data_IF_870062799604
#
_entry.id   IF_870062799604
#
_cell.length_a   1.000
_cell.length_b   1.000
_cell.length_c   1.000
_cell.angle_alpha   90.00
_cell.angle_beta   90.00
_cell.angle_gamma   90.00
#
_symmetry.space_group_name_H-M   'P 1'
#
loop_
_entity.id
_entity.type
_entity.pdbx_description
1 polymer ?
#
# COMPACT_ATOMS: atom_id res chain seq x y z
N UNK A 1 -13.52 -2.32 -20.26
CA UNK A 1 -14.58 -2.22 -19.35
C UNK A 1 -13.94 -1.36 -18.06
N UNK A 2 -14.67 -0.50 -17.79
CA UNK A 2 -14.46 0.35 -16.78
C UNK A 2 -15.33 -0.52 -15.62
N UNK A 3 -15.14 -0.99 -14.57
CA UNK A 3 -15.63 -1.51 -13.74
C UNK A 3 -15.80 0.01 -12.80
N UNK A 4 -16.63 0.35 -12.08
CA UNK A 4 -17.11 1.33 -11.54
C UNK A 4 -17.17 0.47 -9.91
N UNK A 5 -15.96 0.24 -9.21
CA UNK A 5 -16.05 -0.26 -7.94
C UNK A 5 -17.27 1.38 -6.77
N UNK A 6 -17.83 0.87 -5.40
CA UNK A 6 -18.37 1.68 -4.99
C UNK A 6 -17.20 2.37 -4.28
N UNK A 7 -17.13 4.07 -3.55
CA UNK A 7 -15.99 4.42 -3.34
C UNK A 7 -15.86 3.45 -1.31
N UNK A 8 -14.72 3.72 -0.72
CA UNK A 8 -14.62 3.17 -0.07
C UNK A 8 -14.58 4.36 1.39
N UNK A 9 -15.62 4.29 2.43
CA UNK A 9 -15.92 5.57 3.24
C UNK A 9 -15.68 4.99 4.93
N UNK A 10 -15.62 3.71 5.40
CA UNK A 10 -15.85 3.13 7.02
C UNK A 10 -14.68 2.86 6.97
N UNK A 11 -13.22 2.66 6.32
CA UNK A 11 -12.44 1.73 6.78
C UNK A 11 -11.45 2.54 5.97
N UNK A 12 -9.66 2.48 6.35
CA UNK A 12 -8.61 2.60 5.75
C UNK A 12 -8.40 1.90 4.12
N UNK A 13 -8.04 2.76 3.50
CA UNK A 13 -7.73 1.51 2.13
C UNK A 13 -6.25 0.92 2.38
N UNK A 14 -6.81 -0.56 1.74
CA UNK A 14 -5.96 -1.19 2.64
C UNK A 14 -4.36 -1.48 1.40
N UNK A 15 -3.55 -1.14 1.34
CA UNK A 15 -2.41 -1.10 0.32
C UNK A 15 -1.46 -2.67 0.55
N UNK A 16 -0.91 -2.57 -0.72
CA UNK A 16 0.07 -4.03 -0.63
C UNK A 16 1.35 -3.70 -1.73
N UNK A 17 2.22 -3.94 -1.39
CA UNK A 17 3.23 -3.20 -2.38
C UNK A 17 4.36 -4.85 -2.60
N UNK A 18 4.44 -4.45 -4.23
CA UNK A 18 5.50 -5.49 -4.39
C UNK A 18 6.65 -5.24 -4.85
N UNK A 19 7.75 -5.43 -4.60
CA UNK A 19 9.41 -5.15 -4.38
C UNK A 19 9.70 -4.16 -3.45
N UNK A 20 10.04 -4.48 -2.43
CA UNK A 20 10.69 -3.57 -0.99
C UNK A 20 12.32 -2.73 -1.47
N UNK A 21 12.40 -2.84 -3.02
CA UNK A 21 13.70 -1.85 -3.29
C UNK A 21 13.17 -0.71 -2.92
N UNK A 22 14.33 0.05 -3.70
CA UNK A 22 14.91 1.30 -3.46
C UNK A 22 13.78 2.35 -3.37
N UNK A 23 12.69 2.69 -3.81
CA UNK A 23 11.33 2.68 -4.02
C UNK A 23 10.70 2.83 -3.00
N UNK A 24 10.53 1.53 -2.31
CA UNK A 24 9.60 1.10 -1.07
C UNK A 24 9.33 2.28 -0.17
N UNK A 25 10.74 2.67 -0.13
CA UNK A 25 10.76 3.50 0.86
C UNK A 25 10.31 4.47 0.96
N UNK A 26 9.81 5.57 -0.21
CA UNK A 26 9.52 6.55 -0.24
C UNK A 26 7.40 6.33 -0.19
N UNK A 27 7.35 5.29 -0.81
CA UNK A 27 5.14 4.25 -0.92
C UNK A 27 5.82 4.38 1.03
N UNK A 28 6.14 3.69 1.27
CA UNK A 28 6.09 3.15 2.88
C UNK A 28 5.59 4.44 3.59
N UNK A 29 6.39 5.49 3.60
CA UNK A 29 6.76 6.43 4.20
C UNK A 29 5.23 7.64 4.13
N UNK A 30 4.67 7.24 2.61
CA UNK A 30 3.88 8.13 1.98
C UNK A 30 2.30 7.55 2.73
N UNK A 31 2.64 5.89 2.80
CA UNK A 31 1.32 5.18 3.82
C UNK A 31 1.11 5.79 5.17
N UNK A 32 2.79 5.62 5.17
CA UNK A 32 2.88 5.88 6.96
C UNK A 32 2.12 7.68 7.20
N UNK A 33 2.45 8.25 6.44
CA UNK A 33 2.40 10.01 6.12
C UNK A 33 0.91 10.01 6.56
N UNK A 34 -0.03 9.30 5.62
CA UNK A 34 -1.46 9.11 5.59
C UNK A 34 -2.09 8.02 6.46
N UNK A 35 -1.30 7.55 7.49
CA UNK A 35 -1.88 6.25 8.54
C UNK A 35 -3.49 6.34 8.86
N UNK A 36 -4.29 7.61 9.26
CA UNK A 36 -5.25 7.91 9.40
C UNK A 36 -6.71 7.18 8.17
N UNK A 37 -5.79 7.36 7.08
CA UNK A 37 -6.70 6.82 5.96
C UNK A 37 -6.17 5.85 5.01
N UNK A 38 -5.04 5.25 5.17
CA UNK A 38 -4.47 4.14 4.60
C UNK A 38 -3.87 3.63 5.92
N UNK A 39 -3.33 1.89 5.21
CA UNK A 39 -3.07 0.69 5.98
C UNK A 39 -1.94 -0.29 5.02
N UNK A 40 -0.77 -0.02 5.32
CA UNK A 40 -0.16 -1.35 4.55
C UNK A 40 -0.17 -2.84 4.98
N UNK A 41 -0.84 -3.43 4.10
CA UNK A 41 -0.85 -4.83 4.93
C UNK A 41 -0.46 -6.04 4.34
N UNK A 42 0.28 -5.82 3.10
CA UNK A 42 1.42 -7.05 3.26
C UNK A 42 1.87 -6.56 1.87
N UNK A 43 3.15 -7.46 2.02
CA UNK A 43 4.26 -6.73 1.31
C UNK A 43 4.90 -8.08 0.36
N UNK A 44 5.77 -7.81 -0.76
CA UNK A 44 6.25 -8.71 -1.28
C UNK A 44 7.33 -8.64 -2.27
N UNK A 45 8.79 -9.81 -2.06
CA UNK A 45 9.76 -9.66 -2.70
C UNK A 45 10.40 -10.60 -2.86
N UNK A 46 11.17 -10.68 -4.36
CA UNK A 46 11.48 -11.89 -4.44
C UNK A 46 13.00 -12.40 -3.54
N UNK A 47 13.77 -11.32 -3.06
CA UNK A 47 14.50 -10.93 -2.27
C UNK A 47 14.13 -11.47 -0.60
N UNK A 48 14.41 -12.55 0.07
CA UNK A 48 13.65 -12.40 1.58
C UNK A 48 14.42 -11.46 2.44
N UNK A 49 15.70 -10.81 1.87
CA UNK A 49 16.22 -9.96 3.20
C UNK A 49 16.31 -8.40 2.65
N UNK A 50 14.98 -8.26 1.75
CA UNK A 50 14.50 -7.16 1.28
C UNK A 50 13.78 -6.51 2.58
#
# INVERSE_FOLDING_TARGET
MHLTRPPITDRKVRFAVIGCGRIAQNHFESITKHSERSELVAICDTDPAA
#
